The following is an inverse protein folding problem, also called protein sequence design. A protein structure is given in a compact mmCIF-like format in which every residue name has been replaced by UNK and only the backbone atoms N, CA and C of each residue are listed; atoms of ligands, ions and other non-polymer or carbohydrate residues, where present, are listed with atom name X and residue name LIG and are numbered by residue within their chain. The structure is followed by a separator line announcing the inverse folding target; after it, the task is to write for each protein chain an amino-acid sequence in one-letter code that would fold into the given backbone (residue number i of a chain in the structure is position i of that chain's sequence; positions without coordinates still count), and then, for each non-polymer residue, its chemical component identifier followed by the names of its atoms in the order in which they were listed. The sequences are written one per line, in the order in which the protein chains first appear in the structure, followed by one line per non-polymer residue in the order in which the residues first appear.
data_IF_634813254074
#
_entry.id   IF_634813254074
#
_cell.length_a   1.000
_cell.length_b   1.000
_cell.length_c   1.000
_cell.angle_alpha   90.00
_cell.angle_beta   90.00
_cell.angle_gamma   90.00
#
_symmetry.space_group_name_H-M   'P 1'
#
loop_
_entity.id
_entity.type
_entity.pdbx_description
1 polymer ?
#
# COMPACT_ATOMS: atom_id res chain seq x y z
N UNK A 1 -10.17 18.51 9.91
CA UNK A 1 -9.14 18.66 9.22
C UNK A 1 -7.58 19.19 9.42
N UNK A 2 -6.49 18.77 9.34
CA UNK A 2 -4.99 19.30 9.83
C UNK A 2 -4.44 20.82 9.26
N UNK A 3 -5.73 21.06 8.00
CA UNK A 3 -5.27 21.84 6.91
C UNK A 3 -4.64 23.60 8.02
N UNK A 4 -5.33 24.01 8.82
CA UNK A 4 -5.99 25.44 9.41
C UNK A 4 -4.15 25.35 9.94
N UNK A 5 -3.44 24.12 10.39
CA UNK A 5 -2.07 24.76 10.72
C UNK A 5 -1.26 24.88 9.94
N UNK A 6 -1.51 25.16 8.21
CA UNK A 6 -0.06 25.26 7.25
C UNK A 6 -1.27 26.30 6.57
N UNK A 7 -2.14 27.03 7.35
CA UNK A 7 -2.01 28.47 6.18
C UNK A 7 -1.11 29.40 6.17
N UNK A 8 0.00 29.78 7.23
CA UNK A 8 1.33 30.83 7.24
C UNK A 8 2.17 29.62 6.06
N UNK A 9 2.44 28.25 6.24
CA UNK A 9 3.20 27.49 5.60
C UNK A 9 2.38 27.44 3.98
N UNK A 10 1.58 28.02 3.91
CA UNK A 10 1.13 27.81 2.40
C UNK A 10 1.97 28.67 0.80
N UNK A 11 1.90 29.66 1.58
CA UNK A 11 2.61 31.01 1.05
C UNK A 11 3.99 30.58 0.49
N UNK A 12 4.95 30.03 1.18
CA UNK A 12 6.05 30.12 1.11
C UNK A 12 6.10 28.36 0.51
N UNK A 13 5.53 27.86 0.53
CA UNK A 13 5.19 26.64 -0.62
C UNK A 13 4.71 26.86 -1.87
N UNK A 14 3.52 27.61 -2.01
CA UNK A 14 3.56 28.08 -3.15
C UNK A 14 4.73 29.16 -4.12
N UNK A 15 5.33 29.92 -3.54
CA UNK A 15 6.47 30.60 -3.89
C UNK A 15 7.56 29.77 -4.28
N UNK A 16 7.79 28.55 -3.51
CA UNK A 16 9.09 27.97 -3.75
C UNK A 16 8.74 27.32 -4.65
N UNK A 17 7.56 26.66 -4.75
CA UNK A 17 7.05 25.61 -6.19
C UNK A 17 6.87 26.85 -7.09
N UNK A 18 6.48 27.44 -7.54
CA UNK A 18 5.89 28.25 -8.58
C UNK A 18 7.15 29.20 -9.44
N UNK A 19 8.28 29.87 -8.14
CA UNK A 19 8.72 30.69 -8.44
C UNK A 19 10.36 29.70 -8.89
N UNK A 20 10.63 28.98 -7.63
CA UNK A 20 11.48 28.66 -7.76
C UNK A 20 12.01 26.89 -8.14
N UNK A 21 10.89 26.84 -8.61
CA UNK A 21 10.68 25.77 -9.21
C UNK A 21 11.38 24.50 -8.22
N UNK A 22 11.34 24.16 -7.11
CA UNK A 22 11.62 23.36 -6.34
C UNK A 22 10.91 22.10 -6.41
N UNK A 23 11.55 20.77 -6.20
CA UNK A 23 10.84 20.06 -5.98
C UNK A 23 9.64 19.66 -4.55
N UNK A 24 8.74 18.68 -4.57
CA UNK A 24 8.05 18.85 -3.03
C UNK A 24 8.98 18.31 -2.12
N UNK A 25 10.03 17.54 -2.32
CA UNK A 25 10.67 16.87 -1.38
C UNK A 25 12.02 18.04 -1.11
N UNK A 26 12.10 18.96 -1.65
CA UNK A 26 13.75 19.78 -1.65
C UNK A 26 13.01 20.98 -0.83
N UNK A 27 11.12 21.33 -0.95
CA UNK A 27 10.24 22.37 -0.25
C UNK A 27 10.62 21.84 1.23
N UNK A 28 10.40 20.38 1.67
CA UNK A 28 9.95 19.57 2.58
C UNK A 28 11.28 19.66 3.40
N UNK A 29 12.20 19.23 3.01
CA UNK A 29 13.58 19.42 3.12
C UNK A 29 13.91 20.47 3.92
N UNK A 30 13.72 21.73 2.82
CA UNK A 30 14.33 23.13 3.75
C UNK A 30 13.11 23.77 5.22
N UNK A 31 11.70 23.27 4.98
CA UNK A 31 10.76 23.37 5.72
C UNK A 31 11.40 23.03 6.96
N UNK A 32 12.19 20.97 7.27
CA UNK A 32 12.33 20.54 8.36
C UNK A 32 13.55 21.31 8.82
N UNK A 33 14.22 22.19 8.23
CA UNK A 33 15.21 23.09 8.36
C UNK A 33 15.25 24.23 9.27
N UNK A 34 14.47 24.97 8.66
CA UNK A 34 14.07 26.30 9.20
C UNK A 34 13.22 25.81 10.06
N UNK A 35 11.94 25.04 10.44
CA UNK A 35 11.07 25.05 11.16
C UNK A 35 10.89 23.81 11.39
N UNK A 36 11.79 23.56 12.78
CA UNK A 36 11.62 22.27 13.81
C UNK A 36 10.22 22.20 13.94
N UNK A 37 9.25 23.16 14.38
CA UNK A 37 7.49 22.71 14.53
C UNK A 37 6.92 21.57 13.59
N UNK A 38 6.94 21.86 12.59
CA UNK A 38 6.99 20.99 11.07
C UNK A 38 7.65 19.72 11.09
N UNK A 39 8.61 19.37 11.22
CA UNK A 39 9.67 18.37 11.25
C UNK A 39 8.82 17.08 11.57
N UNK A 40 8.71 16.57 10.68
CA UNK A 40 7.48 14.94 10.62
C UNK A 40 5.93 15.43 10.69
N UNK A 41 5.80 16.44 10.50
CA UNK A 41 4.00 16.84 9.85
C UNK A 41 3.15 16.61 9.21
N UNK A 42 4.46 16.76 7.93
CA UNK A 42 4.00 16.64 6.33
C UNK A 42 5.30 15.62 5.75
N UNK A 43 4.63 15.02 5.28
CA UNK A 43 5.53 13.62 4.12
C UNK A 43 5.40 14.32 2.40
N UNK A 44 6.74 14.35 2.16
CA UNK A 44 6.27 14.61 0.63
C UNK A 44 5.31 13.79 -0.08
N UNK A 45 4.73 12.86 0.35
CA UNK A 45 3.85 12.24 0.02
C UNK A 45 2.22 12.48 0.34
N UNK A 46 2.06 13.17 1.77
CA UNK A 46 1.17 13.98 1.61
C UNK A 46 1.33 15.33 0.81
N UNK A 47 1.77 16.20 0.98
CA UNK A 47 2.17 16.69 -0.02
C UNK A 47 1.69 16.93 -1.27
N UNK A 48 1.95 15.94 -1.97
CA UNK A 48 1.59 15.48 -3.34
C UNK A 48 0.23 15.38 -3.50
N UNK A 49 -0.25 14.71 -2.13
CA UNK A 49 -1.77 14.15 -2.38
C UNK A 49 -2.54 15.20 -1.94
N UNK A 50 -1.94 16.59 -1.02
CA UNK A 50 -3.31 18.18 -1.19
C UNK A 50 -2.76 18.65 -1.93
N UNK A 51 -1.78 18.60 -2.80
CA UNK A 51 -1.78 18.90 -4.47
C UNK A 51 -2.46 18.70 -5.26
N UNK A 52 -2.67 17.40 -5.44
CA UNK A 52 -3.56 16.65 -6.19
C UNK A 52 -5.02 16.48 -5.63
N UNK A 53 -5.29 16.60 -4.58
CA UNK A 53 -6.60 17.15 -4.17
C UNK A 53 -7.15 18.44 -4.30
N UNK A 54 -6.22 19.96 -4.73
CA UNK A 54 -6.81 20.93 -4.96
C UNK A 54 -6.48 21.50 -3.21
N UNK A 55 -5.85 21.30 -2.74
CA UNK A 55 -6.37 21.85 -1.00
C UNK A 55 -5.23 22.94 -1.24
N UNK A 56 -4.44 23.50 -2.12
CA UNK A 56 -4.00 24.51 -2.42
C UNK A 56 -3.87 25.26 -3.61
N UNK A 57 -4.77 26.25 -2.88
CA UNK A 57 -5.27 27.60 -4.19
C UNK A 57 -3.97 27.53 -5.34
N UNK A 58 -3.72 27.58 -6.50
CA UNK A 58 -2.67 27.96 -7.37
C UNK A 58 -1.67 27.04 -7.77
N UNK A 59 -1.43 26.19 -6.88
CA UNK A 59 -0.61 24.69 -7.23
C UNK A 59 -1.27 23.66 -7.59
N UNK A 60 -1.69 23.36 -8.81
CA UNK A 60 -2.17 22.43 -9.48
C UNK A 60 -1.11 21.64 -10.09
N UNK A 61 -1.23 20.55 -10.31
CA UNK A 61 -0.50 19.08 -10.69
C UNK A 61 0.45 19.68 -11.59
N UNK A 62 0.05 20.53 -12.54
CA UNK A 62 0.73 20.88 -14.00
C UNK A 62 1.83 22.06 -13.37
N UNK A 63 1.44 23.00 -12.05
CA UNK A 63 2.56 23.86 -11.77
C UNK A 63 4.19 23.25 -11.25
N UNK A 64 3.89 22.21 -10.75
CA UNK A 64 4.85 21.48 -10.15
C UNK A 64 6.16 20.44 -11.50
N UNK A 65 7.42 21.26 -11.66
CA UNK A 65 8.12 21.35 -12.50
C UNK A 65 8.50 19.71 -12.85
N UNK A 66 8.62 18.89 -12.42
CA UNK A 66 9.09 17.74 -12.66
C UNK A 66 7.71 16.56 -11.66
N UNK A 67 7.12 16.05 -12.65
CA UNK A 67 6.01 15.02 -12.14
C UNK A 67 6.94 13.30 -12.07
N UNK A 68 6.38 13.06 -10.51
CA UNK A 68 7.69 11.69 -10.06
C UNK A 68 6.63 10.68 -11.78
N UNK A 69 8.23 10.28 -12.38
CA UNK A 69 8.05 8.94 -13.12
C UNK A 69 7.26 7.62 -12.30
N UNK A 70 6.60 7.17 -12.04
CA UNK A 70 6.58 6.25 -11.70
C UNK A 70 7.15 5.09 -12.25
N UNK A 71 8.33 4.40 -12.00
CA UNK A 71 8.68 3.06 -12.13
C UNK A 71 7.29 2.03 -12.23
N UNK A 72 7.33 1.59 -13.45
CA UNK A 72 6.23 0.20 -14.20
C UNK A 72 7.30 -0.79 -13.57
N UNK A 73 6.77 -1.19 -12.31
CA UNK A 73 6.93 -3.16 -11.73
C UNK A 73 6.77 -3.92 -13.49
N UNK A 74 7.70 -4.80 -12.96
CA UNK A 74 7.95 -5.83 -14.34
C UNK A 74 6.61 -6.55 -13.78
N UNK A 75 5.74 -7.35 -14.68
CA UNK A 75 4.57 -8.34 -14.49
C UNK A 75 5.85 -9.40 -14.37
N UNK A 76 5.57 -10.35 -12.98
CA UNK A 76 6.27 -11.51 -13.41
C UNK A 76 4.85 -12.21 -13.81
N UNK A 77 5.04 -13.26 -14.15
CA UNK A 77 3.99 -14.63 -14.33
C UNK A 77 4.35 -15.05 -13.34
N UNK A 78 2.77 -15.84 -12.48
CA UNK A 78 2.61 -16.31 -11.27
C UNK A 78 2.38 -17.60 -11.85
N UNK A 79 3.82 -18.42 -12.22
CA UNK A 79 3.54 -19.83 -12.22
C UNK A 79 2.35 -20.60 -11.54
N UNK A 80 1.68 -21.30 -12.11
CA UNK A 80 0.77 -22.25 -11.68
C UNK A 80 1.32 -23.34 -10.80
N UNK A 81 1.01 -23.38 -9.77
CA UNK A 81 2.08 -23.99 -8.40
C UNK A 81 1.01 -25.39 -9.14
N UNK A 82 1.33 -26.60 -9.10
CA UNK A 82 0.83 -28.00 -9.05
C UNK A 82 -0.17 -27.98 -7.98
N UNK A 83 -1.48 -28.08 -8.63
CA UNK A 83 -2.65 -28.74 -7.09
C UNK A 83 -2.66 -29.83 -7.15
N UNK A 84 -1.98 -30.66 -7.76
CA UNK A 84 -1.33 -32.15 -7.81
C UNK A 84 -0.37 -32.48 -6.57
N UNK A 85 -0.41 -31.68 -5.04
CA UNK A 85 0.59 -32.38 -4.44
C UNK A 85 0.54 -33.62 -4.11
N UNK A 86 0.92 -34.43 -4.55
CA UNK A 86 1.37 -36.29 -4.67
C UNK A 86 1.21 -36.61 -3.34
N UNK A 87 1.53 -36.17 -2.66
CA UNK A 87 1.44 -36.79 -0.67
C UNK A 87 0.27 -36.13 0.18
N UNK A 88 -0.78 -34.95 -0.73
CA UNK A 88 -1.41 -34.66 0.44
C UNK A 88 -2.79 -35.42 0.34
N UNK A 89 -2.90 -36.15 1.56
CA UNK A 89 -3.72 -36.71 2.11
C UNK A 89 -5.32 -35.78 2.43
N UNK A 90 -6.17 -36.92 2.37
CA UNK A 90 -7.77 -35.91 2.98
C UNK A 90 -7.89 -35.67 4.17
N UNK A 91 -8.41 -34.57 4.27
CA UNK A 91 -8.90 -34.24 5.69
C UNK A 91 -9.63 -35.53 6.67
N UNK A 92 -10.40 -36.32 5.87
CA UNK A 92 -11.49 -37.20 6.22
C UNK A 92 -10.48 -38.75 6.82
N UNK A 93 -9.01 -38.68 6.19
CA UNK A 93 -8.41 -39.54 6.42
C UNK A 93 -7.21 -39.31 7.19
N UNK A 94 -7.86 -38.15 8.68
CA UNK A 94 -6.69 -37.57 9.62
C UNK A 94 -6.69 -38.50 10.56
N UNK A 95 -5.63 -38.71 11.52
CA UNK A 95 -5.89 -39.42 13.01
C UNK A 95 -6.73 -38.77 13.75
N UNK A 96 -7.48 -39.68 14.37
CA UNK A 96 -8.37 -39.00 15.39
C UNK A 96 -7.57 -38.04 16.51
N UNK A 97 -6.34 -38.39 16.99
CA UNK A 97 -5.46 -37.70 17.89
C UNK A 97 -4.97 -36.07 17.58
N UNK A 98 -4.93 -35.88 16.06
CA UNK A 98 -4.87 -34.59 15.75
C UNK A 98 -6.22 -34.03 15.96
N UNK A 99 -7.20 -34.35 15.50
CA UNK A 99 -8.74 -33.69 15.70
C UNK A 99 -8.90 -33.46 17.13
N UNK A 100 -8.22 -34.42 18.13
CA UNK A 100 -8.53 -34.20 19.67
C UNK A 100 -7.29 -33.22 20.46
N UNK A 101 -6.67 -32.91 19.48
CA UNK A 101 -5.66 -32.14 19.44
C UNK A 101 -4.59 -32.10 20.66
N UNK A 102 -4.60 -33.41 20.59
CA UNK A 102 -3.60 -33.97 21.61
C UNK A 102 -2.13 -33.52 21.55
N UNK A 103 -1.34 -33.20 20.48
CA UNK A 103 -0.11 -33.19 20.34
C UNK A 103 0.01 -31.60 19.58
N UNK A 104 1.25 -30.93 20.15
CA UNK A 104 1.84 -29.83 19.93
C UNK A 104 2.68 -29.49 18.46
N UNK A 105 2.26 -28.83 17.37
CA UNK A 105 2.63 -28.64 16.38
C UNK A 105 2.14 -29.00 14.37
N UNK A 106 0.53 -29.96 14.89
CA UNK A 106 0.40 -30.27 14.19
C UNK A 106 -0.92 -29.06 13.49
N UNK A 107 -0.49 -28.18 12.21
CA UNK A 107 -1.78 -27.12 11.93
C UNK A 107 -1.66 -27.66 10.44
N UNK A 108 -2.81 -28.17 10.65
CA UNK A 108 -3.46 -28.30 8.95
C UNK A 108 -4.56 -27.00 8.68
N UNK A 109 -4.39 -25.88 7.40
CA UNK A 109 -5.68 -25.36 7.46
C UNK A 109 -6.65 -25.59 6.64
N UNK A 110 -7.76 -26.00 7.11
CA UNK A 110 -8.77 -26.42 6.34
C UNK A 110 -9.13 -25.83 4.84
N UNK A 111 -9.06 -26.03 3.66
CA UNK A 111 -9.44 -25.50 2.55
C UNK A 111 -10.71 -25.79 2.12
N UNK A 112 -11.62 -25.34 2.51
CA UNK A 112 -13.10 -25.70 0.83
C UNK A 112 -12.25 -25.48 -0.83
N UNK A 113 -12.42 -26.16 -1.38
CA UNK A 113 -12.18 -26.53 -3.05
C UNK A 113 -13.29 -26.23 -3.24
N UNK A 114 -13.57 -25.23 -4.21
CA UNK A 114 -14.74 -24.27 -4.92
C UNK A 114 -15.10 -25.41 -5.85
N UNK A 115 -16.50 -25.25 -6.06
CA UNK A 115 -17.20 -25.49 -6.97
C UNK A 115 -16.34 -26.08 -8.55
N UNK A 116 -15.88 -26.92 -9.75
CA UNK A 116 -15.47 -27.29 -10.67
C UNK A 116 -16.47 -28.32 -11.81
N UNK A 117 -16.09 -27.06 -12.56
CA UNK A 117 -17.03 -28.03 -13.76
C UNK A 117 -18.63 -28.79 -13.18
N UNK A 118 -19.32 -27.66 -13.18
CA UNK A 118 -21.13 -27.85 -13.24
C UNK A 118 -21.32 -28.82 -11.61
N UNK A 119 -20.30 -29.23 -10.93
CA UNK A 119 -20.83 -30.25 -9.48
C UNK A 119 -21.55 -29.39 -8.50
N UNK A 120 -22.66 -29.43 -7.83
CA UNK A 120 -23.43 -28.92 -7.05
C UNK A 120 -22.91 -28.85 -5.64
N UNK A 121 -21.71 -29.54 -5.24
CA UNK A 121 -21.44 -28.85 -4.06
C UNK A 121 -19.80 -29.14 -3.92
N UNK A 122 -18.88 -28.32 -3.72
CA UNK A 122 -17.41 -28.06 -2.86
C UNK A 122 -17.52 -29.29 -1.60
N UNK A 123 -16.16 -29.82 -1.66
CA UNK A 123 -16.05 -30.54 -1.02
C UNK A 123 -13.97 -29.86 0.17
N UNK A 124 -14.35 -30.73 1.07
CA UNK A 124 -12.81 -30.07 1.93
C UNK A 124 -11.66 -31.15 1.52
N UNK A 125 -10.60 -30.24 1.42
CA UNK A 125 -9.57 -30.29 1.23
C UNK A 125 -8.37 -30.19 2.27
#
# INVERSE_FOLDING_TARGET
MKIEKYAESSVYIRQKICEDRYSTDAVIGELNLKQPEFKGVICAKTLYNYIAKGVFEEITTFSLWEKRKRRKRRYEQVSRISLKNKGSRSIEERPQQINNRLEYGRWEGDCIVGRRGGKKTGYLR
#
